data_IF_325785113094
#
_entry.id   IF_325785113094
#
_cell.length_a   1.000
_cell.length_b   1.000
_cell.length_c   1.000
_cell.angle_alpha   90.00
_cell.angle_beta   90.00
_cell.angle_gamma   90.00
#
_symmetry.space_group_name_H-M   'P 1'
#
loop_
_entity.id
_entity.type
_entity.pdbx_description
1 polymer ?
#
# COMPACT_ATOMS: atom_id res chain seq x y z
N UNK A 1 -14.09 1.43 0.79
CA UNK A 1 -13.66 2.60 1.03
C UNK A 1 -14.81 3.50 2.62
N UNK A 2 -15.55 3.18 2.79
CA UNK A 2 -16.87 3.59 3.44
C UNK A 2 -16.49 3.74 5.31
N UNK A 3 -15.91 2.89 5.88
CA UNK A 3 -15.38 2.96 6.66
C UNK A 3 -13.79 3.66 7.24
N UNK A 4 -13.35 3.30 5.72
CA UNK A 4 -12.54 4.73 6.17
C UNK A 4 -12.65 6.01 6.13
N UNK A 5 -13.63 6.58 5.81
CA UNK A 5 -13.98 7.64 5.32
C UNK A 5 -14.63 8.00 7.03
N UNK A 6 -15.42 7.23 7.74
CA UNK A 6 -16.00 7.09 8.91
C UNK A 6 -15.05 7.60 10.00
N UNK A 7 -13.49 6.68 9.65
CA UNK A 7 -12.28 6.81 10.71
C UNK A 7 -11.62 8.51 10.51
N UNK A 8 -11.95 8.67 9.13
CA UNK A 8 -11.54 10.29 9.28
C UNK A 8 -12.17 11.05 9.86
N UNK A 9 -13.58 10.97 9.79
CA UNK A 9 -14.34 12.14 10.71
C UNK A 9 -14.65 11.88 12.23
N UNK A 10 -13.35 10.89 13.01
CA UNK A 10 -13.64 10.85 14.44
C UNK A 10 -13.15 11.69 14.74
N UNK A 11 -13.27 11.87 15.88
CA UNK A 11 -12.83 13.05 17.09
C UNK A 11 -11.16 12.43 17.34
N UNK A 12 -11.47 11.14 18.02
CA UNK A 12 -10.52 10.01 19.14
C UNK A 12 -9.62 9.97 17.90
N UNK A 13 -8.35 9.28 18.33
CA UNK A 13 -6.94 9.09 17.50
C UNK A 13 -7.44 7.81 17.19
N UNK A 14 -6.61 7.95 15.85
CA UNK A 14 -6.73 6.92 14.72
C UNK A 14 -5.65 6.23 14.38
N UNK A 15 -5.06 4.89 14.50
CA UNK A 15 -3.86 4.42 14.35
C UNK A 15 -4.08 3.65 12.91
N UNK A 16 -3.23 4.28 12.25
CA UNK A 16 -2.89 3.79 10.96
C UNK A 16 -1.71 2.80 10.74
N UNK A 17 -1.55 1.77 9.69
CA UNK A 17 -0.72 0.78 9.88
C UNK A 17 -0.36 0.63 8.35
N UNK A 18 0.73 0.84 7.76
CA UNK A 18 1.25 0.18 6.81
C UNK A 18 1.78 -1.58 6.88
N UNK A 19 1.41 -1.84 6.37
CA UNK A 19 2.27 -3.66 6.30
C UNK A 19 2.38 -3.87 4.94
N UNK A 20 3.39 -4.80 4.38
CA UNK A 20 3.73 -4.81 3.36
C UNK A 20 5.01 -5.68 2.94
N UNK A 21 5.74 -5.51 1.91
CA UNK A 21 7.09 -6.36 1.52
C UNK A 21 7.90 -4.36 1.64
N UNK A 22 8.93 -4.70 0.43
CA UNK A 22 9.99 -3.55 0.24
C UNK A 22 9.58 -2.30 -0.18
N UNK A 23 8.66 -2.28 -0.94
CA UNK A 23 7.81 -1.19 -2.04
C UNK A 23 7.03 -0.59 -0.45
N UNK A 24 6.55 -1.17 0.67
CA UNK A 24 6.11 -0.77 1.90
C UNK A 24 6.62 -0.05 2.93
N UNK A 25 8.31 -1.10 2.91
CA UNK A 25 9.12 -0.52 4.14
C UNK A 25 9.97 0.94 3.31
N UNK A 26 10.10 1.11 2.31
CA UNK A 26 10.48 2.40 1.63
C UNK A 26 12.13 2.25 2.31
N UNK A 27 12.86 1.24 2.54
CA UNK A 27 13.93 1.71 3.01
C UNK A 27 15.30 2.24 2.62
N UNK A 28 15.25 1.76 1.34
CA UNK A 28 16.07 1.35 0.18
C UNK A 28 16.42 2.44 -1.00
N UNK A 29 15.31 2.47 -1.62
CA UNK A 29 15.10 2.91 -3.31
C UNK A 29 14.88 4.62 -3.30
N UNK A 30 14.21 5.14 -2.15
CA UNK A 30 13.91 6.39 -2.20
C UNK A 30 14.85 6.79 -2.63
N UNK A 31 15.95 6.94 -2.54
CA UNK A 31 17.40 8.17 -2.93
C UNK A 31 17.20 9.09 -1.63
N UNK A 32 17.27 8.79 -0.26
CA UNK A 32 17.23 9.91 0.66
C UNK A 32 15.56 10.46 1.08
N UNK A 33 14.80 10.54 -0.23
CA UNK A 33 13.19 10.81 -0.20
C UNK A 33 12.51 10.40 0.92
N UNK A 34 11.37 11.09 0.79
CA UNK A 34 10.56 10.37 1.64
C UNK A 34 9.57 9.20 1.01
N UNK A 35 9.32 7.92 1.86
CA UNK A 35 8.53 6.97 2.04
C UNK A 35 6.95 7.38 1.72
N UNK A 36 5.96 6.45 0.90
CA UNK A 36 4.63 7.01 0.93
C UNK A 36 3.33 7.04 2.63
N UNK A 37 4.41 6.15 3.31
CA UNK A 37 3.80 6.33 4.46
C UNK A 37 4.03 7.38 5.31
N UNK A 38 5.46 8.28 5.07
CA UNK A 38 5.55 9.12 5.57
C UNK A 38 4.91 10.87 5.28
N UNK A 39 4.59 10.59 3.85
CA UNK A 39 3.87 11.58 2.81
C UNK A 39 2.45 11.36 3.58
N UNK A 40 2.15 10.35 3.69
CA UNK A 40 0.33 10.17 4.32
C UNK A 40 0.46 10.81 5.74
N UNK A 41 1.67 10.40 6.53
CA UNK A 41 1.63 11.11 7.69
C UNK A 41 1.75 12.56 7.71
N UNK A 42 2.31 13.07 6.83
CA UNK A 42 2.09 14.36 6.80
C UNK A 42 0.86 15.03 6.18
N UNK A 43 0.16 14.48 5.23
CA UNK A 43 -0.83 14.72 4.97
C UNK A 43 -2.17 14.73 6.16
N UNK A 44 -2.11 13.83 6.66
CA UNK A 44 -2.93 13.66 7.88
C UNK A 44 -3.07 14.79 9.19
N UNK A 45 -1.83 14.34 9.79
CA UNK A 45 -1.38 14.66 10.86
C UNK A 45 -0.81 16.26 11.26
N UNK A 46 -0.46 16.88 9.62
CA UNK A 46 0.13 18.42 9.57
C UNK A 46 -1.49 19.08 8.92
N UNK A 47 -1.40 18.66 7.90
CA UNK A 47 -2.28 19.07 6.65
C UNK A 47 -3.83 19.01 7.09
N UNK A 48 -4.31 17.55 7.71
CA UNK A 48 -5.30 17.76 7.92
C UNK A 48 -5.87 17.94 9.53
N UNK A 49 -4.96 18.62 9.78
CA UNK A 49 -4.52 18.57 11.78
C UNK A 49 -5.60 17.29 12.79
N UNK A 50 -5.27 16.02 11.89
CA UNK A 50 -4.86 14.87 12.95
C UNK A 50 -4.27 14.71 13.31
N UNK A 51 -3.56 15.67 14.42
CA UNK A 51 -2.16 15.50 15.31
C UNK A 51 -2.10 14.42 16.06
N UNK A 52 -3.17 13.87 16.60
CA UNK A 52 -2.87 12.94 17.54
C UNK A 52 -3.25 11.41 16.98
N UNK A 53 -3.37 11.14 15.56
CA UNK A 53 -3.25 9.88 15.20
C UNK A 53 -1.99 9.04 14.93
N UNK A 54 -1.83 7.86 14.73
CA UNK A 54 -0.19 7.49 15.17
C UNK A 54 -0.54 6.79 13.59
N UNK A 55 0.34 7.12 12.68
CA UNK A 55 0.78 6.46 11.62
C UNK A 55 1.59 5.60 12.21
N UNK A 56 1.78 4.17 11.35
CA UNK A 56 2.88 3.43 12.01
C UNK A 56 3.53 2.66 9.97
N UNK A 57 4.42 2.65 9.91
CA UNK A 57 4.83 1.39 8.98
C UNK A 57 5.78 -0.06 9.86
N UNK A 58 5.51 -0.83 9.65
CA UNK A 58 5.52 -2.00 10.01
C UNK A 58 6.07 -2.95 9.26
N UNK A 59 5.87 -2.97 7.62
CA UNK A 59 6.81 -3.63 6.59
C UNK A 59 8.28 -3.76 6.88
N UNK A 60 8.64 -5.15 6.00
CA UNK A 60 9.56 -5.67 5.62
C UNK A 60 10.24 -5.84 4.60
N UNK A 61 11.32 -5.53 3.89
CA UNK A 61 11.90 -6.09 2.98
C UNK A 61 12.00 -7.49 2.84
N UNK A 62 11.47 -8.10 1.49
CA UNK A 62 11.66 -9.63 1.22
C UNK A 62 10.15 -10.03 1.28
N UNK A 63 9.68 -9.78 2.17
CA UNK A 63 8.15 -10.35 2.87
C UNK A 63 7.38 -11.05 1.71
N UNK A 64 6.79 -12.28 1.89
CA UNK A 64 5.70 -12.64 1.33
C UNK A 64 4.39 -12.27 1.73
N UNK A 65 3.26 -12.93 1.34
CA UNK A 65 2.18 -12.95 2.64
C UNK A 65 2.04 -14.31 3.91
N UNK A 66 3.29 -15.41 3.66
CA UNK A 66 3.42 -16.18 4.61
C UNK A 66 3.99 -15.36 5.54
N UNK A 67 5.28 -14.92 5.35
CA UNK A 67 5.55 -13.83 6.38
C UNK A 67 4.64 -13.11 6.82
N UNK A 68 4.18 -11.99 6.33
CA UNK A 68 2.98 -11.23 7.23
C UNK A 68 2.03 -12.11 7.88
N UNK A 69 1.88 -13.03 6.97
CA UNK A 69 1.04 -14.14 8.31
C UNK A 69 1.63 -14.49 9.81
N UNK A 70 2.75 -15.17 9.39
CA UNK A 70 3.56 -15.20 10.41
C UNK A 70 4.16 -14.93 11.77
N UNK A 71 4.29 -13.40 11.17
CA UNK A 71 4.95 -12.07 12.05
C UNK A 71 3.31 -11.63 12.80
N UNK A 72 2.46 -11.40 12.17
CA UNK A 72 1.12 -10.39 12.34
C UNK A 72 1.16 -10.37 13.73
N UNK A 73 0.84 -11.02 14.78
CA UNK A 73 1.01 -10.35 16.14
C UNK A 73 1.78 -9.62 16.38
N UNK A 74 3.32 -9.66 15.92
CA UNK A 74 4.37 -8.54 16.33
C UNK A 74 3.65 -7.26 15.85
N UNK A 75 3.81 -7.62 14.08
CA UNK A 75 3.99 -6.70 13.36
C UNK A 75 2.79 -5.82 12.95
N UNK A 76 1.68 -6.27 13.99
CA UNK A 76 0.34 -5.69 12.68
C UNK A 76 -0.34 -5.98 14.08
N UNK A 77 -1.00 -6.85 14.67
CA UNK A 77 -2.11 -6.57 16.02
C UNK A 77 -1.71 -6.46 17.24
N UNK A 78 -0.08 -6.14 17.66
CA UNK A 78 0.16 -5.45 18.97
C UNK A 78 -0.14 -4.24 19.11
N UNK A 79 -0.22 -3.27 17.81
CA UNK A 79 -0.43 -1.88 17.47
C UNK A 79 -1.78 -1.65 17.70
N UNK A 80 -2.53 -2.43 17.69
CA UNK A 80 -4.24 -2.33 17.49
C UNK A 80 -5.05 -1.15 16.45
N UNK A 81 -4.67 -1.50 15.09
CA UNK A 81 -4.68 -0.37 14.12
C UNK A 81 -6.09 -0.48 13.59
N UNK A 82 -6.29 0.41 13.86
CA UNK A 82 -8.26 0.92 13.21
C UNK A 82 -8.46 0.56 11.58
N UNK A 83 -7.23 0.81 11.10
CA UNK A 83 -7.03 0.37 9.76
C UNK A 83 -5.68 0.03 8.90
N UNK A 84 -5.53 -0.73 8.45
CA UNK A 84 -4.07 -1.30 8.03
C UNK A 84 -4.36 -1.10 5.91
N UNK A 85 -3.62 -0.92 5.73
CA UNK A 85 -3.15 -0.47 3.83
C UNK A 85 -1.95 -1.64 3.58
N UNK A 86 -2.15 -2.70 3.09
CA UNK A 86 -1.57 -3.98 2.90
C UNK A 86 -1.15 -3.92 1.14
N UNK A 87 0.30 -3.70 1.10
CA UNK A 87 0.47 -4.14 -0.68
C UNK A 87 1.42 -4.95 -0.20
N UNK A 88 1.20 -6.42 -1.30
CA UNK A 88 1.66 -7.17 -1.09
C UNK A 88 1.76 -8.42 -2.37
N UNK A 89 2.46 -9.46 -3.16
CA UNK A 89 2.39 -10.34 -4.28
C UNK A 89 3.67 -10.06 -4.76
N UNK A 90 4.45 -9.75 -4.75
CA UNK A 90 5.80 -9.28 -5.70
C UNK A 90 6.50 -9.89 -5.04
N UNK A 91 6.54 -10.36 -4.37
CA UNK A 91 7.84 -11.87 -3.86
C UNK A 91 7.67 -13.08 -3.57
N UNK A 92 5.78 -13.05 -3.64
CA UNK A 92 5.09 -14.26 -3.95
C UNK A 92 5.67 -14.76 -5.33
N UNK A 93 5.43 -13.58 -5.88
CA UNK A 93 5.08 -14.33 -7.34
C UNK A 93 6.67 -14.87 -7.74
N UNK A 94 7.46 -14.73 -7.42
CA UNK A 94 8.22 -15.31 -7.75
C UNK A 94 8.72 -17.31 -7.57
N UNK A 95 7.96 -17.70 -6.24
CA UNK A 95 8.24 -19.13 -5.59
C UNK A 95 6.82 -19.49 -4.97
N UNK A 96 5.39 -18.82 -4.54
CA UNK A 96 4.64 -19.08 -4.54
C UNK A 96 3.90 -19.59 -5.64
N UNK A 97 2.63 -20.72 -5.57
CA UNK A 97 1.65 -20.61 -6.02
C UNK A 97 0.45 -19.73 -5.93
N UNK A 98 -0.24 -19.05 -6.68
CA UNK A 98 -1.91 -18.62 -6.95
C UNK A 98 -2.94 -19.33 -5.97
N UNK A 99 -2.54 -20.37 -5.72
CA UNK A 99 -3.29 -20.78 -4.77
C UNK A 99 -2.46 -20.64 -3.42
N UNK A 100 -1.77 -21.31 -3.14
CA UNK A 100 -1.40 -20.70 -2.21
C UNK A 100 -1.13 -19.05 -1.43
N UNK A 101 -1.08 -18.74 -2.29
CA UNK A 101 -1.15 -16.65 -1.69
C UNK A 101 -2.36 -15.96 -1.69
N UNK A 102 -3.68 -16.92 -2.70
CA UNK A 102 -5.13 -16.67 -2.28
C UNK A 102 -5.64 -17.09 -1.29
N UNK A 103 -4.76 -18.50 -0.86
CA UNK A 103 -5.00 -18.72 0.43
C UNK A 103 -4.85 -18.08 1.97
N UNK A 104 -3.77 -17.77 2.16
CA UNK A 104 -2.93 -16.56 2.44
C UNK A 104 -3.61 -15.35 2.96
N UNK A 105 -3.64 -14.89 1.64
CA UNK A 105 -4.54 -13.48 1.53
C UNK A 105 -5.87 -13.68 2.27
N UNK A 106 -6.11 -14.46 2.23
CA UNK A 106 -7.49 -14.57 2.99
C UNK A 106 -7.43 -15.53 3.90
N UNK A 107 -6.79 -15.40 4.80
CA UNK A 107 -6.36 -15.91 6.32
C UNK A 107 -5.98 -14.34 6.53
N UNK A 108 -4.91 -13.94 6.21
CA UNK A 108 -4.66 -12.35 6.63
C UNK A 108 -5.62 -11.37 6.57
N UNK A 109 -7.02 -11.53 5.81
CA UNK A 109 -8.15 -11.14 5.66
C UNK A 109 -8.50 -11.44 6.92
N UNK A 110 -8.75 -12.56 7.39
CA UNK A 110 -9.49 -12.91 8.24
C UNK A 110 -9.00 -12.02 9.81
N UNK A 111 -7.50 -12.36 10.07
CA UNK A 111 -6.58 -12.49 11.40
C UNK A 111 -7.17 -10.45 11.39
N UNK A 112 -6.68 -9.67 10.57
CA UNK A 112 -7.18 -8.35 10.78
C UNK A 112 -9.10 -8.11 10.83
N UNK A 113 -9.94 -8.73 10.50
CA UNK A 113 -11.08 -8.84 10.60
C UNK A 113 -11.45 -9.33 12.43
N UNK A 114 -10.36 -10.12 12.74
CA UNK A 114 -10.84 -10.58 14.37
C UNK A 114 -10.26 -9.61 14.93
N UNK A 115 -9.33 -8.90 14.55
CA UNK A 115 -8.98 -7.46 15.55
C UNK A 115 -9.54 -6.11 14.93
N UNK A 116 -10.98 -6.48 14.13
CA UNK A 116 -12.08 -5.32 14.21
C UNK A 116 -11.28 -3.90 13.11
N UNK A 117 -9.91 -4.27 12.89
CA UNK A 117 -9.52 -3.31 11.62
C UNK A 117 -9.91 -3.80 10.26
N UNK A 118 -10.16 -2.36 10.01
CA UNK A 118 -10.23 -2.09 8.37
C UNK A 118 -9.01 -2.67 8.13
N UNK A 119 -9.24 -3.63 6.93
CA UNK A 119 -8.04 -3.99 6.21
C UNK A 119 -8.24 -3.46 4.38
N UNK A 120 -7.06 -2.25 4.12
CA UNK A 120 -7.37 -2.16 2.65
C UNK A 120 -6.47 -2.78 1.91
N UNK A 121 -6.86 -3.36 1.17
CA UNK A 121 -5.98 -3.76 0.07
C UNK A 121 -5.06 -3.29 -0.75
N UNK A 122 -3.69 -3.70 -1.02
CA UNK A 122 -2.98 -2.81 -2.63
C UNK A 122 -2.68 -3.69 -3.60
N UNK A 123 -3.07 -3.87 -4.56
CA UNK A 123 -2.23 -4.42 -5.46
C UNK A 123 -0.65 -3.95 -5.84
N UNK A 124 0.40 -5.33 -6.19
CA UNK A 124 1.40 -5.29 -6.20
C UNK A 124 1.63 -3.95 -7.59
N UNK A 125 2.78 -3.42 -7.56
CA UNK A 125 3.18 -2.73 -8.75
C UNK A 125 3.44 -3.44 -9.63
N UNK A 126 3.86 -3.36 -10.97
CA UNK A 126 3.52 -3.58 -12.33
C UNK A 126 5.70 -3.29 -12.19
N UNK A 127 5.87 -4.73 -12.68
CA UNK A 127 7.23 -4.54 -12.86
C UNK A 127 7.94 -4.05 -14.33
N UNK A 128 9.11 -3.97 -14.22
CA UNK A 128 9.71 -3.58 -15.89
C UNK A 128 10.20 -5.10 -16.65
N UNK A 129 9.20 -5.65 -17.23
CA UNK A 129 9.83 -6.92 -17.60
C UNK A 129 10.87 -7.59 -18.29
N UNK A 130 11.50 -6.30 -18.67
CA UNK A 130 12.76 -6.25 -19.62
C UNK A 130 14.15 -6.33 -18.76
N UNK A 131 13.69 -6.25 -17.49
CA UNK A 131 14.59 -5.93 -16.48
C UNK A 131 14.29 -6.96 -15.27
N UNK A 132 13.42 -7.61 -15.61
CA UNK A 132 13.26 -8.81 -14.32
C UNK A 132 12.33 -9.67 -14.92
N UNK A 133 13.32 -10.79 -15.30
CA UNK A 133 12.42 -12.19 -16.16
C UNK A 133 11.34 -13.08 -14.38
N UNK A 134 12.18 -12.71 -13.40
CA UNK A 134 11.68 -13.62 -12.43
C UNK A 134 10.26 -13.34 -11.72
N UNK A 135 10.09 -12.39 -12.04
CA UNK A 135 8.33 -11.31 -11.58
C UNK A 135 7.95 -11.16 -12.94
N UNK A 136 8.02 -12.03 -13.65
CA UNK A 136 6.64 -12.01 -14.65
C UNK A 136 5.42 -12.31 -14.56
N UNK A 137 5.34 -13.18 -13.34
CA UNK A 137 3.70 -13.43 -12.76
C UNK A 137 3.11 -12.43 -11.96
N UNK A 138 3.76 -11.37 -11.65
CA UNK A 138 3.35 -10.37 -10.95
C UNK A 138 1.64 -9.55 -11.41
N UNK A 139 1.50 -9.59 -12.33
CA UNK A 139 -0.62 -9.37 -12.86
C UNK A 139 -1.09 -10.96 -12.65
N UNK A 140 -1.01 -12.04 -12.17
CA UNK A 140 -1.66 -12.71 -12.55
C UNK A 140 -1.78 -12.57 -10.44
N UNK A 141 -1.07 -12.29 -9.80
CA UNK A 141 -1.21 -12.11 -8.16
C UNK A 141 -1.83 -10.67 -8.20
N UNK A 142 -1.32 -9.69 -8.84
CA UNK A 142 -2.21 -8.65 -9.03
C UNK A 142 -4.39 -9.00 -8.65
N UNK A 143 -4.14 -9.73 -9.81
CA UNK A 143 -5.65 -10.89 -10.02
C UNK A 143 -6.28 -11.35 -9.07
N UNK A 144 -5.43 -12.22 -8.28
CA UNK A 144 -5.31 -12.83 -7.04
C UNK A 144 -6.07 -11.69 -5.51
N UNK A 145 -5.26 -10.75 -5.79
CA UNK A 145 -5.73 -9.51 -4.81
C UNK A 145 -6.66 -8.85 -5.40
N UNK A 146 -7.29 -8.56 -6.36
CA UNK A 146 -8.54 -7.68 -6.81
C UNK A 146 -9.90 -8.77 -6.63
N UNK A 147 -9.57 -10.03 -6.77
CA UNK A 147 -10.39 -11.41 -6.30
C UNK A 147 -11.00 -11.36 -5.17
N UNK A 148 -10.03 -11.59 -4.10
CA UNK A 148 -10.18 -11.71 -2.93
C UNK A 148 -10.71 -10.30 -2.45
N UNK A 149 -10.44 -8.83 -2.95
CA UNK A 149 -11.07 -7.72 -2.35
C UNK A 149 -12.49 -7.77 -2.92
N UNK A 150 -12.63 -8.30 -4.01
CA UNK A 150 -14.02 -8.20 -4.72
C UNK A 150 -15.24 -9.19 -3.63
N UNK A 151 -14.55 -10.29 -3.42
CA UNK A 151 -14.98 -11.88 -2.69
C UNK A 151 -15.77 -11.58 -1.12
N UNK A 152 -14.54 -10.77 -0.54
CA UNK A 152 -14.51 -10.11 0.69
C UNK A 152 -14.96 -8.76 0.86
N UNK A 153 -15.57 -8.38 -0.08
CA UNK A 153 -15.83 -6.33 -0.19
C UNK A 153 -14.84 -5.55 0.65
N UNK A 154 -13.67 -6.16 0.10
CA UNK A 154 -13.06 -4.94 0.88
C UNK A 154 -12.36 -4.39 -0.24
N UNK A 155 -12.28 -2.90 0.47
CA UNK A 155 -11.56 -1.51 -0.02
C UNK A 155 -10.10 -2.03 -0.98
N UNK A 156 -9.99 -1.80 -2.25
CA UNK A 156 -9.47 -2.22 -3.15
C UNK A 156 -8.30 -1.07 -3.71
N UNK A 157 -7.24 -0.43 -3.26
CA UNK A 157 -6.58 0.36 -4.03
C UNK A 157 -5.33 -0.26 -5.45
N UNK A 158 -6.00 -0.37 -6.28
CA UNK A 158 -5.51 -0.75 -7.55
C UNK A 158 -4.30 0.09 -8.07
N UNK A 159 -3.33 -0.07 -7.32
CA UNK A 159 -2.16 0.30 -7.74
C UNK A 159 -1.41 -0.67 -9.10
N UNK A 160 -1.76 -1.90 -9.47
CA UNK A 160 -1.04 -1.89 -10.85
C UNK A 160 -1.61 -1.66 -11.73
N UNK A 161 -2.86 -1.39 -11.92
CA UNK A 161 -3.66 -0.55 -12.73
C UNK A 161 -3.14 0.74 -13.11
N UNK A 162 -3.28 1.37 -11.91
CA UNK A 162 -2.95 2.96 -12.02
C UNK A 162 -1.38 3.06 -12.76
N UNK A 163 -0.37 2.10 -12.26
CA UNK A 163 1.09 2.23 -12.63
C UNK A 163 0.80 1.73 -14.03
N UNK A 164 0.01 0.93 -14.57
CA UNK A 164 0.42 0.39 -15.68
C UNK A 164 -0.44 1.32 -16.84
N UNK A 165 -1.46 2.03 -16.54
CA UNK A 165 -1.83 3.60 -17.35
C UNK A 165 -1.05 4.41 -17.14
N UNK A 166 0.00 4.62 -16.20
CA UNK A 166 1.04 5.79 -16.43
C UNK A 166 2.16 6.00 -17.34
N UNK A 167 1.74 6.86 -18.22
CA UNK A 167 2.92 6.87 -19.35
C UNK A 167 4.34 7.17 -18.45
N UNK A 168 4.42 7.84 -17.66
CA UNK A 168 5.53 7.90 -17.00
C UNK A 168 6.27 7.14 -15.72
N UNK A 169 5.55 5.56 -15.74
CA UNK A 169 5.76 4.47 -14.96
C UNK A 169 7.57 4.10 -14.85
N UNK A 170 8.35 4.27 -16.18
CA UNK A 170 9.52 4.04 -16.09
C UNK A 170 10.42 4.89 -15.21
N UNK A 171 10.22 6.33 -15.12
CA UNK A 171 10.52 7.23 -14.18
C UNK A 171 10.11 7.62 -12.83
N UNK A 172 9.27 6.56 -12.54
CA UNK A 172 8.50 6.13 -11.12
C UNK A 172 9.76 5.08 -10.37
N UNK A 173 10.22 4.00 -11.06
CA UNK A 173 11.43 3.02 -10.32
C UNK A 173 12.63 3.19 -10.13
N UNK A 174 13.22 3.10 -9.33
CA UNK A 174 14.94 3.36 -9.00
C UNK A 174 15.38 1.84 -9.86
N UNK A 175 14.56 0.40 -9.95
CA UNK A 175 15.02 -0.10 -10.56
C UNK A 175 13.94 -1.33 -11.17
N UNK A 176 13.96 -2.11 -11.42
CA UNK A 176 13.06 -2.62 -12.16
C UNK A 176 12.03 -3.21 -11.61
N UNK A 177 12.31 -3.22 -9.95
CA UNK A 177 10.77 -3.76 -9.21
C UNK A 177 10.51 -2.30 -8.23
N UNK A 178 11.28 -1.47 -7.37
CA UNK A 178 11.27 -0.82 -6.47
C UNK A 178 10.96 0.51 -7.14
N UNK A 179 9.98 1.36 -6.40
CA UNK A 179 10.01 2.53 -6.83
C UNK A 179 10.59 3.67 -6.27
N UNK A 180 11.04 4.64 -7.02
CA UNK A 180 12.13 5.96 -6.03
C UNK A 180 10.67 6.63 -5.60
N UNK A 181 11.67 8.20 -4.60
CA UNK A 181 10.98 9.09 -4.37
C UNK A 181 9.72 9.01 -5.24
N UNK A 182 9.57 9.89 -6.44
CA UNK A 182 8.71 9.87 -7.59
C UNK A 182 7.61 8.93 -7.30
N UNK A 183 8.11 7.61 -7.21
CA UNK A 183 7.05 6.79 -7.16
C UNK A 183 6.33 6.35 -5.82
N UNK A 184 6.96 6.76 -4.55
CA UNK A 184 6.19 6.73 -3.51
C UNK A 184 5.17 7.97 -3.56
N UNK A 185 5.81 9.38 -4.19
CA UNK A 185 4.51 10.42 -4.26
C UNK A 185 3.06 10.11 -4.64
N UNK A 186 3.37 9.04 -5.83
CA UNK A 186 2.43 8.71 -6.74
C UNK A 186 1.72 7.23 -5.82
N UNK A 187 2.50 6.37 -5.08
CA UNK A 187 1.49 5.71 -4.43
C UNK A 187 1.10 6.87 -3.10
N UNK A 188 0.89 7.75 -2.40
CA UNK A 188 0.76 8.45 -2.18
C UNK A 188 -0.52 8.89 -2.62
N UNK A 189 -0.70 9.96 -3.93
CA UNK A 189 -1.28 10.55 -4.38
C UNK A 189 -2.60 9.10 -4.68
N UNK A 190 -2.22 7.90 -5.11
CA UNK A 190 -3.39 6.87 -5.55
C UNK A 190 -3.97 6.92 -3.66
N UNK A 191 -3.53 6.55 -2.72
CA UNK A 191 -4.15 6.40 -1.75
C UNK A 191 -5.19 7.29 -0.99
N UNK A 192 -4.42 8.63 -1.60
CA UNK A 192 -5.41 10.09 -1.35
C UNK A 192 -6.85 9.94 -2.05
N UNK A 193 -6.51 9.88 -3.15
CA UNK A 193 -7.72 9.78 -4.64
C UNK A 193 -8.77 9.00 -3.95
N UNK A 194 -7.96 8.00 -3.53
CA UNK A 194 -9.26 6.15 -3.15
C UNK A 194 -10.08 6.88 -1.70
N UNK A 195 -8.61 7.30 -0.82
CA UNK A 195 -9.53 8.14 0.35
C UNK A 195 -10.43 8.95 -0.05
N UNK A 196 -10.47 9.90 -0.99
CA UNK A 196 -11.12 11.27 -1.34
C UNK A 196 -10.22 12.63 -0.34
N UNK A 197 -9.61 12.44 -0.05
CA UNK A 197 -8.35 13.47 0.30
C UNK A 197 -7.69 14.01 -0.42
N UNK A 198 -7.22 13.43 -1.45
CA UNK A 198 -6.44 14.43 -2.61
C UNK A 198 -7.03 16.11 -3.05
N UNK A 199 -6.20 16.70 -2.84
CA UNK A 199 -6.62 17.95 -3.15
C UNK A 199 -4.97 18.74 -3.27
N UNK A 200 -5.28 19.94 -4.22
CA UNK A 200 -3.95 20.31 -4.78
C UNK A 200 -3.97 22.09 -4.40
N UNK A 201 -5.42 22.66 -3.59
CA UNK A 201 -5.55 24.29 -3.80
C UNK A 201 -4.55 24.17 -2.53
N UNK A 202 -4.50 23.71 -1.33
CA UNK A 202 -4.12 23.62 -0.03
C UNK A 202 -2.58 22.88 0.04
N UNK A 203 -3.09 21.53 0.09
CA UNK A 203 -2.38 20.72 0.12
C UNK A 203 -0.77 20.45 -0.58
N UNK A 204 0.54 20.81 0.12
CA UNK A 204 1.67 20.28 -0.34
C UNK A 204 2.13 19.36 -0.66
N UNK A 205 1.32 18.46 0.31
CA UNK A 205 2.00 16.93 0.00
C UNK A 205 1.26 16.72 -1.72
N UNK A 206 -0.05 17.36 -1.93
CA UNK A 206 -0.56 16.59 -2.41
C UNK A 206 -0.11 17.43 -3.98
N UNK A 207 0.75 18.81 -3.99
CA UNK A 207 0.84 19.50 -5.28
C UNK A 207 2.58 18.72 -5.66
N UNK A 208 3.07 18.19 -4.81
CA UNK A 208 4.32 17.28 -5.30
C UNK A 208 4.05 16.41 -6.82
N UNK A 209 4.46 17.14 -7.47
CA UNK A 209 4.98 16.13 -8.38
C UNK A 209 3.65 15.29 -8.69
N UNK A 210 2.72 15.58 -9.91
CA UNK A 210 1.32 14.31 -10.02
C UNK A 210 1.73 14.05 -11.34
N UNK A 211 2.51 12.88 -11.57
CA UNK A 211 3.17 12.35 -13.24
C UNK A 211 1.68 12.49 -13.88
N UNK A 212 0.58 12.67 -12.99
CA UNK A 212 -0.25 12.36 -13.98
C UNK A 212 -1.46 13.66 -14.24
N UNK A 213 0.00 14.69 -14.08
CA UNK A 213 -0.58 16.28 -14.94
C UNK A 213 0.65 16.60 -15.82
N UNK A 214 1.54 15.73 -16.32
CA UNK A 214 1.66 16.03 -17.59
C UNK A 214 1.35 15.09 -18.78
#
# INVERSE_FOLDING_TARGET
MERIKTLLQRQEPIRWLFYGDSITHGAKHTNGGRDFSELFRERLLWEMQRRSDLVLNSAFSGFTCLELLRDFEFRAAAFKPHAAFVMIGSNDSVDRTLDEFEVQLNELADKFAAIDCQLVLQTPLPVLHNLNEQRLRVPEFAEKVRKVAAERNLPLIDQFKAWSECPAVFYLHADSLHPNHLGHIKIAHDIFKAMGIFETKTSRVCKFYAPDAL
#
